data_IF_510729190828
#
_entry.id   IF_510729190828
#
_cell.length_a   1.000
_cell.length_b   1.000
_cell.length_c   1.000
_cell.angle_alpha   90.00
_cell.angle_beta   90.00
_cell.angle_gamma   90.00
#
_symmetry.space_group_name_H-M   'P 1'
#
loop_
_entity.id
_entity.type
_entity.pdbx_description
1 polymer ?
#
# COMPACT_ATOMS: atom_id res chain seq x y z
N UNK A 1 11.12 -6.59 -17.72
CA UNK A 1 10.28 -5.84 -16.57
C UNK A 1 8.74 -6.16 -16.78
N UNK A 2 7.52 -5.88 -15.43
CA UNK A 2 6.30 -6.34 -15.58
C UNK A 2 5.62 -4.78 -15.33
N UNK A 3 3.85 -4.76 -15.66
CA UNK A 3 3.62 -3.81 -15.60
C UNK A 3 2.79 -4.06 -13.96
N UNK A 4 2.98 -3.24 -12.84
CA UNK A 4 2.20 -3.92 -11.78
C UNK A 4 1.24 -2.93 -11.41
N UNK A 5 0.54 -3.02 -10.79
CA UNK A 5 -0.90 -2.03 -10.71
C UNK A 5 -1.56 -2.56 -9.62
N UNK A 6 -1.85 -1.62 -8.34
CA UNK A 6 -2.80 -1.72 -7.29
C UNK A 6 -4.14 -1.10 -7.71
N UNK A 7 -5.08 -1.00 -7.35
CA UNK A 7 -6.71 -0.09 -7.47
C UNK A 7 -6.94 0.06 -5.98
N UNK A 8 -6.26 0.76 -4.89
CA UNK A 8 -7.35 1.32 -4.12
C UNK A 8 -8.57 1.99 -4.07
N UNK A 9 -9.14 2.30 -3.21
CA UNK A 9 -10.48 2.67 -3.02
C UNK A 9 -10.12 4.47 -3.51
N UNK A 10 -9.16 5.10 -3.30
CA UNK A 10 -8.98 6.63 -3.49
C UNK A 10 -7.75 6.80 -5.06
N UNK A 11 -6.71 5.93 -4.72
CA UNK A 11 -5.89 5.85 -6.20
C UNK A 11 -5.48 4.62 -6.53
N UNK A 12 -5.21 4.66 -7.68
CA UNK A 12 -4.27 3.10 -8.50
C UNK A 12 -3.05 3.79 -8.72
N UNK A 13 -2.31 2.65 -8.09
CA UNK A 13 -0.87 3.20 -7.82
C UNK A 13 -0.39 2.37 -9.19
N UNK A 14 0.43 2.87 -10.42
CA UNK A 14 0.85 1.99 -11.73
C UNK A 14 2.47 2.26 -11.88
N UNK A 15 3.06 0.89 -11.30
CA UNK A 15 4.66 1.03 -11.58
C UNK A 15 5.25 -0.20 -12.77
N UNK A 16 6.42 0.22 -13.54
CA UNK A 16 7.12 -0.51 -14.03
C UNK A 16 8.34 -0.87 -13.46
N UNK A 17 8.44 -2.39 -12.85
CA UNK A 17 9.39 -2.81 -11.93
C UNK A 17 9.57 -4.11 -12.74
N UNK A 18 11.57 -4.69 -12.59
CA UNK A 18 12.01 -6.15 -12.65
C UNK A 18 12.81 -6.03 -11.51
N UNK A 19 13.50 -7.46 -11.20
CA UNK A 19 14.13 -7.93 -10.21
C UNK A 19 15.55 -6.40 -9.96
N UNK A 20 15.50 -5.51 -10.95
CA UNK A 20 17.05 -5.01 -10.63
C UNK A 20 16.62 -3.52 -10.20
N UNK A 21 15.38 -2.75 -10.91
CA UNK A 21 14.61 -1.69 -10.61
C UNK A 21 13.63 -1.18 -10.99
N UNK A 22 13.00 -0.18 -10.35
CA UNK A 22 11.45 0.20 -9.97
C UNK A 22 11.89 1.44 -11.25
N UNK A 23 11.25 1.17 -12.38
CA UNK A 23 11.64 2.38 -13.64
C UNK A 23 10.64 3.76 -13.07
N UNK A 24 9.27 3.47 -12.82
CA UNK A 24 8.66 4.40 -12.50
C UNK A 24 7.63 4.06 -11.78
N UNK A 25 6.87 5.13 -10.41
CA UNK A 25 5.57 4.63 -10.45
C UNK A 25 5.02 6.06 -10.19
N UNK A 26 3.52 5.86 -10.32
CA UNK A 26 2.69 6.88 -10.65
C UNK A 26 1.35 6.41 -9.65
N UNK A 27 0.23 7.36 -9.82
CA UNK A 27 -0.79 7.50 -9.21
C UNK A 27 -1.83 8.07 -9.89
N UNK A 28 -2.78 7.69 -10.02
CA UNK A 28 -3.94 8.05 -10.38
C UNK A 28 -5.06 8.03 -9.40
N UNK A 29 -6.09 9.29 -9.68
CA UNK A 29 -7.51 8.94 -9.15
C UNK A 29 -8.35 7.34 -9.67
N UNK A 30 -9.00 6.82 -8.17
CA UNK A 30 -9.81 5.91 -8.59
C UNK A 30 -11.06 6.59 -8.97
N UNK A 31 -11.37 6.15 -10.28
CA UNK A 31 -12.78 7.23 -10.78
C UNK A 31 -13.59 5.88 -11.27
N UNK A 32 -14.94 5.52 -10.49
CA UNK A 32 -15.33 4.33 -10.63
C UNK A 32 -16.36 4.16 -12.32
N UNK A 33 -16.59 5.68 -12.33
CA UNK A 33 -17.22 5.79 -13.56
C UNK A 33 -16.31 5.45 -14.74
N UNK A 34 -14.75 5.61 -14.95
CA UNK A 34 -14.13 5.34 -15.88
C UNK A 34 -14.54 4.56 -16.58
N UNK A 35 -14.66 3.96 -18.07
CA UNK A 35 -14.24 3.15 -19.06
C UNK A 35 -13.24 2.57 -19.28
N UNK A 36 -13.21 1.26 -20.31
CA UNK A 36 -12.00 0.61 -20.37
C UNK A 36 -11.56 1.82 -20.66
N UNK A 37 -11.71 2.33 -22.02
CA UNK A 37 -10.75 3.45 -22.92
C UNK A 37 -10.22 4.17 -22.19
N UNK A 38 -10.97 4.37 -21.42
CA UNK A 38 -10.35 5.86 -20.14
C UNK A 38 -9.05 5.43 -19.72
N UNK A 39 -9.41 4.22 -19.10
CA UNK A 39 -8.27 3.96 -18.35
C UNK A 39 -7.09 3.42 -19.24
N UNK A 40 -7.49 3.04 -20.83
CA UNK A 40 -6.25 2.84 -21.36
C UNK A 40 -5.30 3.73 -22.02
N UNK A 41 -6.41 4.88 -21.75
CA UNK A 41 -6.20 6.10 -22.00
C UNK A 41 -4.74 6.59 -21.28
N UNK A 42 -4.81 6.87 -20.40
CA UNK A 42 -4.57 7.18 -18.93
C UNK A 42 -3.04 5.90 -18.82
N UNK A 43 -3.02 4.74 -19.13
CA UNK A 43 -2.30 4.15 -18.80
C UNK A 43 -1.19 3.88 -19.61
N UNK A 44 -1.84 4.18 -21.29
CA UNK A 44 -0.53 4.18 -22.59
C UNK A 44 0.37 5.67 -22.18
N UNK A 45 -0.44 6.82 -21.59
CA UNK A 45 0.07 8.47 -21.71
C UNK A 45 1.32 7.77 -20.49
N UNK A 46 0.95 6.99 -19.22
CA UNK A 46 1.97 6.71 -18.35
C UNK A 46 2.99 6.47 -19.35
N UNK A 47 2.99 4.98 -20.01
CA UNK A 47 3.82 4.37 -20.21
C UNK A 47 4.91 5.58 -21.46
N UNK A 48 3.93 6.38 -22.10
CA UNK A 48 4.79 7.56 -23.07
C UNK A 48 5.67 8.68 -22.58
N UNK A 49 5.01 8.70 -21.41
CA UNK A 49 5.85 9.69 -20.37
C UNK A 49 7.46 9.22 -19.94
N UNK A 50 7.26 7.92 -19.63
CA UNK A 50 8.17 7.15 -18.88
C UNK A 50 9.05 6.67 -20.32
N UNK A 51 8.53 6.80 -21.41
CA UNK A 51 9.20 6.20 -22.91
C UNK A 51 9.46 4.90 -22.81
N UNK A 52 8.27 3.98 -21.95
CA UNK A 52 8.79 2.66 -21.95
C UNK A 52 7.90 1.75 -22.70
N UNK A 53 8.24 1.30 -23.90
CA UNK A 53 7.56 0.33 -24.86
C UNK A 53 7.06 -0.72 -24.77
N UNK A 54 5.79 -0.91 -24.87
CA UNK A 54 5.24 -1.80 -24.74
C UNK A 54 5.84 -3.44 -24.93
N UNK A 55 6.73 -3.82 -25.79
CA UNK A 55 7.32 -4.71 -26.18
C UNK A 55 8.08 -5.26 -25.08
N UNK A 56 8.94 -4.14 -24.35
CA UNK A 56 9.37 -4.13 -22.97
C UNK A 56 8.80 -4.51 -22.13
N UNK A 57 7.59 -4.90 -21.87
CA UNK A 57 6.53 -5.40 -20.86
C UNK A 57 6.30 -6.93 -21.28
N UNK A 58 6.81 -7.84 -20.14
CA UNK A 58 6.53 -9.27 -20.45
C UNK A 58 5.30 -9.58 -19.84
N UNK A 59 4.71 -8.68 -18.76
CA UNK A 59 3.14 -8.87 -18.08
C UNK A 59 2.65 -8.19 -17.93
N UNK A 60 1.75 -8.28 -16.79
CA UNK A 60 0.81 -7.43 -16.07
C UNK A 60 0.57 -8.22 -14.88
N UNK A 61 0.41 -7.30 -13.68
CA UNK A 61 -0.03 -8.15 -12.40
C UNK A 61 -1.32 -6.95 -11.63
N UNK A 62 -2.17 -6.72 -11.25
CA UNK A 62 -2.82 -6.37 -10.91
C UNK A 62 -3.43 -6.55 -9.04
N UNK A 63 -3.14 -5.92 -8.32
CA UNK A 63 -3.58 -6.10 -7.29
C UNK A 63 -4.76 -5.27 -7.19
N UNK A 64 -6.11 -5.53 -6.63
CA UNK A 64 -7.16 -4.43 -6.33
C UNK A 64 -8.38 -5.04 -4.95
N UNK A 65 -8.57 -3.77 -4.60
CA UNK A 65 -9.79 -3.89 -3.71
C UNK A 65 -11.06 -3.45 -4.01
N UNK A 66 -11.50 -3.14 -5.43
CA UNK A 66 -12.21 -2.33 -5.89
C UNK A 66 -12.73 -3.26 -6.86
N UNK A 67 -13.71 -4.03 -6.80
CA UNK A 67 -14.68 -4.93 -7.48
C UNK A 67 -14.81 -4.51 -8.96
N UNK A 68 -15.30 -3.12 -8.81
CA UNK A 68 -16.27 -2.83 -9.79
C UNK A 68 -15.13 -2.38 -11.16
N UNK A 69 -13.99 -1.80 -10.54
CA UNK A 69 -13.08 -1.47 -12.05
C UNK A 69 -11.73 -2.59 -12.54
N UNK A 70 -11.91 -3.43 -11.37
CA UNK A 70 -10.98 -4.67 -11.17
C UNK A 70 -11.31 -5.18 -12.99
N UNK A 71 -12.27 -5.48 -13.61
CA UNK A 71 -12.44 -6.01 -14.61
C UNK A 71 -12.42 -5.27 -15.80
N UNK A 72 -12.66 -3.94 -15.67
CA UNK A 72 -12.33 -2.24 -16.64
C UNK A 72 -11.19 -2.17 -16.88
N UNK A 73 -10.33 -1.88 -15.81
CA UNK A 73 -8.81 -1.86 -15.24
C UNK A 73 -7.73 -3.49 -16.63
N UNK A 74 -8.26 -4.45 -15.73
CA UNK A 74 -8.13 -5.52 -16.61
C UNK A 74 -8.04 -5.08 -17.86
N UNK A 75 -8.84 -5.24 -18.69
CA UNK A 75 -9.36 -5.11 -20.22
C UNK A 75 -8.54 -4.02 -21.00
N UNK A 76 -8.06 -2.71 -19.82
CA UNK A 76 -7.37 -1.50 -20.37
C UNK A 76 -6.10 -2.42 -20.67
N UNK A 77 -5.75 -2.74 -19.48
CA UNK A 77 -4.43 -3.11 -19.98
C UNK A 77 -4.31 -4.01 -20.98
N UNK A 78 -5.33 -5.23 -21.07
CA UNK A 78 -5.31 -6.35 -22.12
C UNK A 78 -5.18 -5.48 -23.44
N UNK A 79 -5.97 -4.74 -23.65
CA UNK A 79 -5.98 -3.74 -25.03
C UNK A 79 -5.01 -2.94 -25.35
N UNK A 80 -4.05 -2.70 -24.25
CA UNK A 80 -2.71 -2.03 -24.80
C UNK A 80 -1.52 -3.11 -24.79
N UNK A 81 -1.33 -3.77 -24.12
CA UNK A 81 -0.13 -5.01 -23.82
C UNK A 81 -0.55 -5.76 -24.82
N UNK A 82 -1.60 -6.59 -25.55
CA UNK A 82 -2.39 -7.23 -26.14
C UNK A 82 -1.63 -8.77 -25.43
N UNK A 83 -1.42 -8.71 -24.13
CA UNK A 83 -1.13 -9.77 -23.13
C UNK A 83 -1.90 -9.97 -22.02
N UNK A 84 -2.14 -11.48 -21.48
CA UNK A 84 -3.31 -11.82 -20.46
C UNK A 84 -2.90 -11.33 -19.65
N UNK A 85 -3.17 -10.58 -18.28
CA UNK A 85 -3.45 -9.93 -17.14
C UNK A 85 -3.41 -10.53 -16.31
N UNK A 86 -2.52 -10.87 -14.92
CA UNK A 86 -3.10 -11.78 -13.68
C UNK A 86 -3.59 -10.82 -12.93
N UNK A 87 -4.66 -11.04 -12.20
CA UNK A 87 -5.20 -10.38 -11.36
C UNK A 87 -5.27 -11.26 -9.95
N UNK A 88 -4.73 -10.93 -8.74
CA UNK A 88 -4.03 -11.28 -7.59
C UNK A 88 -5.23 -11.38 -6.81
N UNK A 89 -5.99 -12.48 -6.43
CA UNK A 89 -6.51 -13.43 -5.83
C UNK A 89 -6.94 -14.69 -5.67
N UNK A 90 -7.47 -15.56 -5.49
CA UNK A 90 -7.58 -16.57 -5.10
C UNK A 90 -7.07 -17.75 -6.53
N UNK A 91 -6.44 -18.46 -6.11
CA UNK A 91 -5.64 -19.25 -7.03
C UNK A 91 -4.35 -19.16 -7.43
N UNK A 92 -4.05 -17.33 -7.45
CA UNK A 92 -2.93 -17.36 -7.49
C UNK A 92 -1.98 -17.80 -6.29
N UNK A 93 -0.24 -18.14 -6.51
CA UNK A 93 0.56 -18.86 -5.99
C UNK A 93 1.16 -17.60 -5.30
N UNK A 94 0.68 -17.31 -3.96
CA UNK A 94 1.83 -16.01 -3.19
C UNK A 94 3.21 -16.56 -2.29
N UNK A 95 3.13 -17.71 -1.96
CA UNK A 95 3.85 -18.14 -1.47
C UNK A 95 3.72 -18.10 0.42
N UNK A 96 3.06 -17.03 0.25
CA UNK A 96 2.07 -16.45 1.91
C UNK A 96 1.54 -17.93 2.66
N UNK A 97 1.85 -18.86 3.81
CA UNK A 97 1.20 -19.28 4.33
C UNK A 97 -0.05 -18.03 4.95
N UNK A 98 -0.96 -18.04 5.50
CA UNK A 98 -1.98 -17.31 6.17
C UNK A 98 -2.91 -18.07 7.11
N UNK A 99 -2.80 -18.02 7.90
CA UNK A 99 -3.47 -18.43 9.27
C UNK A 99 -4.90 -17.76 9.79
N UNK A 100 -5.24 -16.74 8.98
CA UNK A 100 -6.29 -16.43 9.80
C UNK A 100 -7.59 -17.24 9.56
N UNK A 101 -8.59 -17.12 10.70
CA UNK A 101 -9.84 -17.67 10.21
C UNK A 101 -10.60 -17.79 8.53
N UNK A 102 -10.46 -16.58 8.10
CA UNK A 102 -11.24 -16.38 6.86
C UNK A 102 -9.96 -15.84 5.70
N UNK A 103 -9.05 -16.79 5.17
CA UNK A 103 -7.94 -16.05 4.38
C UNK A 103 -8.17 -15.59 3.20
N UNK A 104 -9.53 -15.91 2.56
CA UNK A 104 -10.17 -15.29 1.18
C UNK A 104 -10.83 -13.82 1.65
N UNK A 105 -10.20 -13.02 2.72
CA UNK A 105 -10.84 -11.90 2.92
C UNK A 105 -9.90 -10.92 3.11
N UNK A 106 -8.47 -11.49 3.56
CA UNK A 106 -7.57 -10.41 3.38
C UNK A 106 -6.91 -9.88 1.97
N UNK A 107 -7.24 -8.62 2.09
CA UNK A 107 -7.05 -7.58 1.00
C UNK A 107 -5.24 -7.99 -0.19
N UNK A 108 -5.73 -8.08 -1.45
CA UNK A 108 -4.62 -7.98 -2.15
C UNK A 108 -3.29 -7.76 -2.40
N UNK A 109 -3.74 -6.07 -1.56
CA UNK A 109 -2.55 -5.18 -0.90
C UNK A 109 -1.82 -5.98 -0.14
N UNK A 110 -2.87 -6.36 1.26
CA UNK A 110 -2.34 -6.45 2.51
C UNK A 110 -1.07 -8.00 1.89
N UNK A 111 -1.86 -8.80 1.22
CA UNK A 111 -1.31 -10.05 0.65
C UNK A 111 0.36 -9.17 0.19
N UNK A 112 0.53 -8.77 -0.77
CA UNK A 112 1.70 -8.11 -1.61
C UNK A 112 2.57 -7.58 -0.75
N UNK A 113 2.20 -6.76 -0.05
CA UNK A 113 3.03 -6.36 1.05
C UNK A 113 3.52 -6.80 2.11
N UNK A 114 2.63 -8.22 2.33
CA UNK A 114 3.28 -9.47 3.27
C UNK A 114 4.57 -10.20 2.74
N UNK A 115 4.21 -10.41 1.63
CA UNK A 115 5.37 -11.22 0.23
C UNK A 115 6.25 -10.37 0.52
N UNK A 116 6.22 -9.43 0.04
CA UNK A 116 7.63 -8.20 -0.09
C UNK A 116 8.44 -8.33 1.35
N UNK A 117 7.38 -8.40 2.38
CA UNK A 117 8.01 -7.60 3.65
C UNK A 117 9.17 -9.38 4.12
N UNK A 118 7.91 -10.44 3.67
CA UNK A 118 8.35 -11.34 3.96
C UNK A 118 9.66 -11.98 3.55
N UNK A 119 10.11 -11.65 2.18
CA UNK A 119 11.16 -11.87 1.63
C UNK A 119 12.18 -10.67 1.95
N UNK A 120 11.95 -9.98 2.16
CA UNK A 120 12.99 -9.01 2.03
C UNK A 120 13.60 -8.47 3.95
N UNK A 121 12.72 -8.76 4.46
CA UNK A 121 13.28 -8.62 5.96
C UNK A 121 13.54 -9.94 6.82
N UNK A 122 13.85 -9.40 7.75
CA UNK A 122 14.07 -10.77 9.22
C UNK A 122 12.56 -10.33 9.93
N UNK A 123 12.20 -11.92 10.50
CA UNK A 123 10.40 -12.38 10.90
C UNK A 123 10.94 -12.32 12.30
N UNK A 124 10.12 -11.97 13.07
CA UNK A 124 9.30 -11.74 13.18
C UNK A 124 8.20 -10.56 11.99
N UNK A 125 7.32 -10.03 11.68
CA UNK A 125 7.50 -8.76 11.00
C UNK A 125 6.22 -8.06 11.43
N UNK A 126 6.23 -6.28 11.51
CA UNK A 126 5.16 -5.79 11.88
C UNK A 126 4.98 -5.04 10.49
N UNK A 127 3.87 -4.98 9.41
CA UNK A 127 3.98 -4.18 8.18
C UNK A 127 2.92 -3.17 8.31
N UNK A 128 3.36 -1.73 8.42
CA UNK A 128 2.40 -0.88 8.45
C UNK A 128 2.10 -0.23 7.01
N UNK A 129 0.92 -0.40 6.51
CA UNK A 129 0.20 -0.15 5.45
C UNK A 129 -1.42 0.19 6.20
N UNK A 130 -1.82 -1.26 6.24
CA UNK A 130 -2.62 -0.94 7.67
C UNK A 130 -1.94 -1.50 9.06
N UNK A 131 -2.02 -2.54 9.82
CA UNK A 131 -1.45 -3.48 10.54
C UNK A 131 -0.95 -5.07 10.72
N UNK A 132 -0.32 -5.22 9.21
CA UNK A 132 -0.20 -6.87 9.51
C UNK A 132 0.97 -7.75 10.30
N UNK A 133 0.46 -8.60 10.66
CA UNK A 133 1.78 -8.89 11.38
C UNK A 133 2.02 -10.47 10.94
N UNK A 134 3.24 -10.85 10.51
CA UNK A 134 3.53 -12.51 10.52
C UNK A 134 4.68 -12.91 11.80
N UNK A 135 4.67 -13.89 11.93
CA UNK A 135 5.34 -14.20 12.62
C UNK A 135 6.55 -14.80 12.80
N UNK A 136 7.67 -15.63 13.77
CA UNK A 136 8.55 -16.09 13.43
C UNK A 136 9.15 -16.53 12.33
N UNK A 137 8.28 -17.94 11.74
CA UNK A 137 8.11 -18.67 10.28
C UNK A 137 7.81 -17.99 9.60
N UNK A 138 7.39 -16.61 8.83
CA UNK A 138 7.09 -15.49 8.02
C UNK A 138 5.69 -15.98 7.65
N UNK A 139 4.94 -16.09 8.30
CA UNK A 139 3.38 -16.71 8.47
C UNK A 139 2.64 -15.63 8.92
N UNK A 140 1.28 -15.39 7.61
CA UNK A 140 0.78 -14.33 8.38
C UNK A 140 -0.65 -14.61 9.14
N UNK A 141 -0.17 -13.65 10.41
CA UNK A 141 -1.33 -14.31 11.71
C UNK A 141 -2.26 -13.53 11.95
N UNK A 142 -2.78 -12.45 11.06
CA UNK A 142 -3.37 -11.81 11.41
C UNK A 142 -3.15 -10.09 11.64
N UNK A 143 -3.74 -8.86 12.09
CA UNK A 143 -4.14 -7.91 11.50
C UNK A 143 -4.86 -6.80 12.32
N UNK A 144 -4.33 -5.56 12.17
CA UNK A 144 -5.14 -4.79 12.59
C UNK A 144 -5.92 -3.51 11.46
N UNK A 145 -6.91 -3.14 11.54
CA UNK A 145 -7.72 -2.31 10.37
C UNK A 145 -7.69 -0.71 11.20
N UNK A 146 -7.05 0.13 11.04
CA UNK A 146 -7.32 1.49 11.74
C UNK A 146 -7.41 2.41 10.49
N UNK A 147 -8.29 3.56 11.50
CA UNK A 147 -8.34 5.25 10.74
C UNK A 147 -6.73 5.43 9.71
N UNK A 148 -6.75 5.45 8.69
CA UNK A 148 -5.80 6.23 7.74
C UNK A 148 -5.43 7.68 8.36
N UNK A 149 -4.76 8.65 8.56
CA UNK A 149 -4.36 9.72 8.72
C UNK A 149 -5.16 10.69 7.92
N UNK A 150 -5.34 10.20 6.53
CA UNK A 150 -6.22 11.53 5.58
C UNK A 150 -7.78 11.13 6.23
N UNK A 151 -8.13 9.69 6.54
CA UNK A 151 -9.84 9.67 7.17
C UNK A 151 -9.85 10.14 8.32
N UNK A 152 -8.94 10.69 9.21
CA UNK A 152 -9.06 10.83 10.29
C UNK A 152 -8.88 12.33 10.71
N UNK A 153 -8.02 13.13 9.47
CA UNK A 153 -8.44 14.34 9.12
C UNK A 153 -9.23 15.14 8.63
N UNK A 154 -10.74 14.34 7.89
CA UNK A 154 -10.98 14.79 6.92
C UNK A 154 -12.38 14.26 8.41
N UNK A 155 -12.76 13.25 8.73
CA UNK A 155 -12.80 13.15 10.25
C UNK A 155 -13.47 14.32 11.37
N UNK A 156 -12.11 14.74 11.27
CA UNK A 156 -12.03 15.55 12.20
C UNK A 156 -12.75 17.32 11.44
N UNK A 157 -11.95 17.35 10.35
CA UNK A 157 -12.57 18.88 9.82
C UNK A 157 -14.47 18.75 9.08
N UNK A 158 -14.75 17.53 8.85
CA UNK A 158 -16.02 17.71 8.44
C UNK A 158 -16.98 17.76 9.94
N UNK A 159 -16.39 17.17 11.04
CA UNK A 159 -17.44 17.10 12.03
C UNK A 159 -17.32 18.41 13.26
N UNK A 160 -16.37 19.40 12.72
CA UNK A 160 -16.03 20.34 13.35
C UNK A 160 -15.74 21.75 12.79
N UNK A 161 -17.44 22.24 13.05
CA UNK A 161 -17.71 23.39 12.40
C UNK A 161 -17.01 24.63 12.13
N UNK A 162 -16.12 24.75 13.45
CA UNK A 162 -15.39 25.83 13.57
C UNK A 162 -13.49 25.37 12.64
N UNK A 163 -13.51 24.31 12.86
CA UNK A 163 -11.90 23.92 11.62
C UNK A 163 -12.07 23.96 10.73
N UNK A 164 -11.39 24.70 9.84
CA UNK A 164 -10.91 25.07 8.39
C UNK A 164 -10.03 23.47 7.94
N UNK A 165 -10.08 23.41 6.41
CA UNK A 165 -9.47 22.39 6.16
C UNK A 165 -7.94 22.52 6.59
N UNK A 166 -7.08 21.44 6.93
CA UNK A 166 -5.57 21.77 6.82
C UNK A 166 -4.72 20.49 5.98
N UNK A 167 -3.38 20.60 5.48
CA UNK A 167 -2.70 20.14 5.04
C UNK A 167 -2.08 19.18 6.10
N UNK A 168 -1.78 17.67 5.21
CA UNK A 168 -0.78 17.24 6.68
C UNK A 168 0.54 17.54 6.89
N UNK A 169 1.25 18.08 7.32
CA UNK A 169 2.18 19.12 7.24
C UNK A 169 2.44 18.66 9.14
N UNK A 170 3.96 19.07 8.91
CA UNK A 170 4.65 18.76 10.04
C UNK A 170 3.95 20.14 11.25
N UNK A 171 4.08 19.90 12.22
CA UNK A 171 3.53 20.59 13.06
C UNK A 171 5.34 21.85 13.49
N UNK A 172 5.03 22.94 13.85
CA UNK A 172 6.16 23.61 14.60
C UNK A 172 6.53 23.47 16.06
N UNK A 173 5.83 22.73 16.33
CA UNK A 173 5.53 22.42 17.97
C UNK A 173 4.61 21.22 18.49
N UNK A 174 5.04 20.41 19.39
CA UNK A 174 4.50 19.10 19.97
C UNK A 174 2.77 20.39 20.76
N UNK A 175 3.31 21.04 21.11
CA UNK A 175 2.21 22.17 22.10
C UNK A 175 2.12 23.33 20.92
N UNK A 176 0.68 22.76 20.11
CA UNK A 176 0.77 24.14 19.47
C UNK A 176 -0.06 25.28 19.75
N UNK A 177 0.00 26.39 19.37
CA UNK A 177 -0.38 27.73 19.92
C UNK A 177 -1.61 28.41 18.84
N UNK A 178 -1.90 27.49 18.36
CA UNK A 178 -3.33 28.29 17.88
C UNK A 178 -4.00 27.22 16.91
N UNK A 179 -5.53 26.92 16.56
CA UNK A 179 -6.23 25.82 15.94
C UNK A 179 -5.36 24.89 15.35
N UNK A 180 -4.97 25.94 14.14
CA UNK A 180 -4.04 25.37 12.90
C UNK A 180 -2.56 24.29 13.48
N UNK A 181 -2.07 24.94 14.18
CA UNK A 181 -0.91 24.09 14.78
C UNK A 181 -1.49 23.15 15.57
N UNK A 182 -2.64 23.42 16.39
CA UNK A 182 -2.92 22.06 17.33
C UNK A 182 -3.45 20.93 16.33
N UNK A 183 -4.31 21.38 15.44
CA UNK A 183 -4.62 20.40 14.36
C UNK A 183 -3.32 19.52 13.76
N UNK A 184 -2.56 20.45 13.50
CA UNK A 184 -1.47 19.62 12.88
C UNK A 184 -0.79 18.64 13.53
N UNK A 185 -0.50 19.16 14.95
CA UNK A 185 0.21 18.11 15.80
C UNK A 185 -1.04 17.18 16.25
N UNK A 186 -1.64 17.21 16.62
CA UNK A 186 -2.63 16.32 16.74
C UNK A 186 -2.70 15.57 16.01
N UNK A 187 -2.68 15.39 14.72
CA UNK A 187 -3.26 14.14 13.53
C UNK A 187 -1.44 13.90 13.40
N UNK A 188 -0.42 14.28 13.56
CA UNK A 188 0.76 13.99 13.41
C UNK A 188 1.44 12.95 14.59
N UNK A 189 1.11 13.63 15.72
CA UNK A 189 1.86 13.38 17.43
C UNK A 189 0.49 11.97 17.30
N UNK A 190 -0.87 11.97 17.23
CA UNK A 190 -1.74 11.14 17.94
C UNK A 190 -1.28 9.40 16.60
N UNK A 191 -1.13 9.69 15.20
CA UNK A 191 -0.71 8.49 14.55
C UNK A 191 0.71 8.05 14.86
N UNK A 192 1.68 8.71 14.84
CA UNK A 192 2.94 8.44 15.42
C UNK A 192 2.80 7.38 16.88
N UNK A 193 2.16 8.15 18.00
CA UNK A 193 2.07 7.73 19.27
C UNK A 193 0.98 6.77 19.14
N UNK A 194 0.05 6.32 18.48
CA UNK A 194 -0.65 4.98 17.97
C UNK A 194 0.11 4.18 17.44
N UNK A 195 0.86 4.32 16.57
CA UNK A 195 1.75 3.07 15.87
C UNK A 195 2.73 2.73 16.95
N UNK A 196 3.53 3.77 17.68
CA UNK A 196 4.52 2.96 18.67
C UNK A 196 3.61 2.21 19.78
N UNK A 197 3.18 2.30 20.12
CA UNK A 197 1.97 1.95 21.20
C UNK A 197 1.60 0.56 20.66
N UNK A 198 0.96 0.27 19.08
CA UNK A 198 0.46 -0.64 18.73
C UNK A 198 1.78 -1.80 18.79
N UNK A 199 2.71 -1.16 17.98
CA UNK A 199 3.78 -2.48 17.81
C UNK A 199 4.22 -2.95 19.27
N UNK A 200 4.42 -2.18 20.02
CA UNK A 200 4.66 -2.37 21.67
C UNK A 200 4.21 -3.54 22.03
N UNK A 201 2.40 -3.28 21.54
CA UNK A 201 1.65 -4.68 22.36
C UNK A 201 1.57 -6.00 21.63
N UNK A 202 2.02 -5.46 20.17
CA UNK A 202 2.08 -6.61 19.33
C UNK A 202 3.18 -7.80 19.43
N UNK A 203 4.32 -6.77 19.64
CA UNK A 203 5.50 -7.34 19.94
C UNK A 203 5.30 -8.01 21.59
N UNK A 204 4.65 -7.71 22.70
CA UNK A 204 4.41 -8.36 23.44
C UNK A 204 3.69 -9.31 23.77
N UNK A 205 2.73 -9.75 22.72
CA UNK A 205 1.89 -10.76 22.15
C UNK A 205 2.93 -11.39 21.41
N UNK A 206 3.54 -11.20 20.97
CA UNK A 206 4.53 -11.89 20.02
C UNK A 206 5.69 -12.83 21.04
N UNK A 207 5.72 -12.04 22.02
CA UNK A 207 7.11 -12.40 23.09
C UNK A 207 8.46 -11.82 22.45
N UNK A 208 8.58 -11.33 21.44
CA UNK A 208 9.87 -10.74 21.01
C UNK A 208 9.77 -9.44 20.50
N UNK A 209 10.36 -8.74 20.18
CA UNK A 209 10.66 -7.76 19.09
C UNK A 209 10.57 -7.97 17.72
N UNK A 210 9.75 -7.28 16.84
CA UNK A 210 9.74 -7.46 15.59
C UNK A 210 10.65 -6.99 14.52
N UNK A 211 10.38 -6.96 13.22
CA UNK A 211 10.81 -5.74 11.99
C UNK A 211 9.75 -5.14 11.97
N UNK A 212 9.69 -3.84 12.07
CA UNK A 212 8.59 -3.19 11.78
C UNK A 212 8.92 -2.46 9.66
N UNK A 213 7.96 -2.55 9.10
CA UNK A 213 8.38 -2.20 8.36
C UNK A 213 6.79 -0.90 7.93
N UNK A 214 7.28 -0.09 7.39
CA UNK A 214 6.24 0.84 6.79
C UNK A 214 5.95 1.19 5.30
N UNK A 215 4.96 1.30 4.82
CA UNK A 215 4.29 1.72 3.27
C UNK A 215 3.38 2.75 3.13
N UNK A 216 2.92 2.62 1.91
CA UNK A 216 1.94 3.98 1.90
C UNK A 216 2.40 5.52 1.80
N UNK A 217 1.17 6.15 1.05
CA UNK A 217 2.08 7.77 0.44
C UNK A 217 1.92 8.73 1.90
N UNK A 218 1.47 7.74 2.72
CA UNK A 218 1.15 8.95 3.93
C UNK A 218 2.46 8.50 5.51
N UNK A 219 2.91 7.35 5.10
CA UNK A 219 3.91 6.75 6.39
C UNK A 219 5.27 7.72 6.38
N UNK A 220 5.68 8.54 5.56
CA UNK A 220 7.09 9.08 5.31
C UNK A 220 6.59 10.34 5.86
N UNK A 221 5.81 10.86 6.69
CA UNK A 221 4.78 12.02 7.66
C UNK A 221 4.81 11.62 8.88
N UNK A 222 4.65 10.48 8.73
CA UNK A 222 4.49 9.78 10.07
C UNK A 222 5.66 9.45 10.65
N UNK A 223 5.85 8.37 10.07
CA UNK A 223 7.53 7.87 10.85
C UNK A 223 8.50 8.61 11.55
N UNK A 224 8.63 9.52 10.97
CA UNK A 224 9.45 10.52 11.88
C UNK A 224 9.93 11.25 12.89
N UNK A 225 8.18 11.42 13.29
CA UNK A 225 7.40 11.19 14.86
C UNK A 225 7.42 10.32 15.88
N UNK A 226 7.77 8.75 15.21
CA UNK A 226 7.74 8.03 16.08
C UNK A 226 8.63 6.97 16.77
N UNK A 227 8.74 7.08 17.98
CA UNK A 227 9.82 6.70 18.54
C UNK A 227 10.40 5.29 18.66
N UNK A 228 9.46 4.04 17.87
CA UNK A 228 10.13 2.87 17.91
C UNK A 228 10.78 3.26 16.29
N UNK A 229 11.76 1.93 16.48
CA UNK A 229 12.86 2.29 14.88
C UNK A 229 11.93 1.60 13.93
N UNK A 230 10.98 2.30 12.97
CA UNK A 230 10.09 1.72 11.98
C UNK A 230 11.13 1.45 10.02
N UNK A 231 11.27 1.01 9.52
CA UNK A 231 11.92 1.20 8.42
C UNK A 231 10.74 1.65 7.32
N UNK A 232 10.96 2.59 6.36
CA UNK A 232 10.14 2.69 5.64
C UNK A 232 10.69 2.44 4.16
N UNK A 233 9.62 1.64 3.35
CA UNK A 233 9.94 0.98 2.12
C UNK A 233 8.07 1.50 0.87
N UNK A 234 8.50 2.63 0.32
CA UNK A 234 7.73 3.10 0.21
C UNK A 234 7.08 1.89 -1.50
N UNK A 235 8.11 0.77 -1.43
CA UNK A 235 7.90 0.35 -3.00
C UNK A 235 7.72 -0.97 -2.71
N UNK A 236 7.50 -1.36 -1.41
CA UNK A 236 6.84 -2.79 -1.08
C UNK A 236 5.83 -3.42 -1.50
N UNK A 237 4.70 -2.94 -2.38
CA UNK A 237 3.44 -3.50 -2.45
C UNK A 237 4.37 -3.67 -4.04
N UNK A 238 4.90 -2.99 -4.82
CA UNK A 238 5.11 -3.17 -6.31
C UNK A 238 6.39 -4.54 -5.99
N UNK A 239 7.31 -4.57 -5.08
CA UNK A 239 8.00 -5.40 -4.53
C UNK A 239 7.37 -6.88 -4.68
N UNK A 240 6.39 -6.79 -4.18
CA UNK A 240 5.17 -8.08 -3.68
C UNK A 240 5.12 -8.34 -4.78
N UNK A 241 4.10 -7.64 -5.07
CA UNK A 241 3.00 -7.92 -6.78
C UNK A 241 4.50 -8.32 -7.79
N UNK A 242 5.73 -7.93 -8.26
CA UNK A 242 6.54 -8.68 -8.32
C UNK A 242 7.21 -10.23 -7.99
N UNK A 243 7.50 -10.53 -6.77
CA UNK A 243 7.48 -11.49 -6.42
C UNK A 243 6.38 -12.70 -6.86
N UNK A 244 5.24 -12.32 -6.90
CA UNK A 244 3.96 -13.25 -6.92
C UNK A 244 3.74 -13.32 -8.64
N UNK A 245 4.27 -12.34 -9.44
CA UNK A 245 3.98 -12.41 -10.77
C UNK A 245 4.93 -13.42 -11.17
N UNK A 246 6.13 -13.43 -11.23
CA UNK A 246 7.57 -14.66 -10.90
C UNK A 246 6.98 -15.81 -10.16
N UNK A 247 6.02 -16.17 -9.43
CA UNK A 247 6.57 -17.06 -8.80
C UNK A 247 5.30 -18.18 -9.87
N UNK A 248 4.10 -17.03 -10.40
CA UNK A 248 3.23 -17.80 -11.35
C UNK A 248 3.50 -18.28 -12.98
N UNK A 249 5.13 -17.39 -13.23
CA UNK A 249 5.13 -17.79 -14.44
C UNK A 249 6.39 -18.47 -14.74
N UNK A 250 6.93 -18.33 -14.12
CA UNK A 250 8.59 -19.84 -13.37
C UNK A 250 7.75 -20.86 -13.41
#
# INVERSE_FOLDING_TARGET
MILAIDIGNTNIVVGCIDENEIYFTERLSTVRTKTELEYAVDLKTILDIYHIKKTEIEGCIISSVVPQITNIAKLAVEKILKKKVMVLGPGIKTGLNILMDNPGQLGADLVADAVAASNNYPAPLIVIDMVSVLNDKKQYIGGMILPGVGLSLDALTSRASQLGGIGIEAPKHLIGKNTTECMKSGIIYSSAASLDGIVERIEEELGTEATVVATGGLAKKIIPYCKKKITLDEELLLKGLLIIYEKNNK
#
